data_IF_833200733944
#
_entry.id   IF_833200733944
#
_cell.length_a   1.000
_cell.length_b   1.000
_cell.length_c   1.000
_cell.angle_alpha   90.00
_cell.angle_beta   90.00
_cell.angle_gamma   90.00
#
_symmetry.space_group_name_H-M   'P 1'
#
loop_
_entity.id
_entity.type
_entity.pdbx_description
1 polymer ?
#
# COMPACT_ATOMS: atom_id res chain seq x y z
N UNK A 1 7.28 -14.05 -90.64
CA UNK A 1 8.16 -14.34 -89.47
C UNK A 1 6.95 -14.57 -88.20
N UNK A 2 7.05 -15.96 -87.85
CA UNK A 2 6.43 -16.60 -87.34
C UNK A 2 6.75 -16.23 -85.68
N UNK A 3 6.08 -15.58 -84.33
CA UNK A 3 6.30 -15.63 -83.18
C UNK A 3 5.57 -16.76 -82.51
N UNK A 4 6.18 -17.54 -81.98
CA UNK A 4 5.64 -18.79 -81.49
C UNK A 4 4.93 -18.40 -79.68
N UNK A 5 3.96 -18.96 -79.79
CA UNK A 5 3.27 -18.60 -77.92
C UNK A 5 3.73 -19.77 -77.76
N UNK A 6 4.42 -19.43 -76.64
CA UNK A 6 4.52 -20.17 -75.10
C UNK A 6 3.32 -20.19 -74.11
N UNK A 7 3.06 -21.60 -74.37
CA UNK A 7 1.92 -21.84 -72.93
C UNK A 7 2.54 -21.97 -71.77
N UNK A 8 2.31 -21.06 -70.92
CA UNK A 8 2.77 -21.13 -69.41
C UNK A 8 2.25 -22.12 -68.54
N UNK A 9 2.57 -23.24 -68.08
CA UNK A 9 2.12 -24.25 -67.49
C UNK A 9 2.14 -24.20 -65.81
N UNK A 10 0.96 -23.38 -65.65
CA UNK A 10 0.67 -23.30 -64.20
C UNK A 10 1.29 -24.30 -63.39
N UNK A 11 2.53 -23.95 -62.50
CA UNK A 11 2.70 -24.79 -60.99
C UNK A 11 2.10 -24.27 -59.85
N UNK A 12 0.91 -25.12 -59.45
CA UNK A 12 0.16 -24.40 -58.12
C UNK A 12 1.43 -25.36 -57.17
N UNK A 13 2.43 -24.30 -56.54
CA UNK A 13 2.89 -24.79 -55.36
C UNK A 13 1.68 -24.96 -54.14
N UNK A 14 1.85 -25.94 -53.65
CA UNK A 14 0.84 -25.90 -52.11
C UNK A 14 2.09 -25.14 -51.38
N UNK A 15 1.74 -24.44 -51.25
CA UNK A 15 2.56 -23.92 -50.00
C UNK A 15 1.55 -24.25 -48.56
N UNK A 16 2.10 -25.32 -47.61
CA UNK A 16 1.63 -25.56 -46.74
C UNK A 16 1.42 -24.44 -45.85
N UNK A 17 0.47 -24.20 -45.22
CA UNK A 17 -0.03 -22.96 -44.07
C UNK A 17 0.50 -23.60 -42.61
N UNK A 18 1.91 -23.28 -42.40
CA UNK A 18 2.37 -23.17 -40.74
C UNK A 18 1.42 -22.49 -40.10
N UNK A 19 0.27 -22.66 -39.49
CA UNK A 19 -0.29 -22.09 -38.74
C UNK A 19 0.78 -22.23 -36.98
N UNK A 20 1.29 -21.22 -37.51
CA UNK A 20 2.29 -20.41 -36.38
C UNK A 20 1.12 -20.38 -34.94
N UNK A 21 1.26 -21.65 -34.12
CA UNK A 21 0.97 -21.45 -32.79
C UNK A 21 1.08 -20.43 -31.53
N UNK A 22 0.98 -19.53 -31.60
CA UNK A 22 1.27 -18.02 -30.81
C UNK A 22 1.22 -19.02 -29.53
N UNK A 23 1.86 -19.15 -28.33
CA UNK A 23 1.42 -19.49 -27.33
C UNK A 23 0.64 -19.04 -26.62
N UNK A 24 -0.18 -19.09 -26.09
CA UNK A 24 -1.56 -18.72 -25.13
C UNK A 24 -0.66 -18.43 -24.13
N UNK A 25 0.32 -18.92 -23.41
CA UNK A 25 0.79 -18.01 -22.43
C UNK A 25 1.31 -16.61 -21.96
N UNK A 26 0.76 -16.01 -23.41
CA UNK A 26 1.02 -14.25 -23.24
C UNK A 26 -0.03 -13.87 -22.92
N UNK A 27 -1.35 -13.78 -22.46
CA UNK A 27 -2.50 -13.46 -21.49
C UNK A 27 -2.51 -13.71 -20.23
N UNK A 28 -1.35 -14.49 -19.77
CA UNK A 28 -1.47 -14.88 -18.66
C UNK A 28 -0.59 -13.42 -17.49
N UNK A 29 0.06 -12.73 -18.40
CA UNK A 29 0.79 -11.23 -17.83
C UNK A 29 0.16 -10.34 -17.88
N UNK A 30 -1.06 -10.32 -18.14
CA UNK A 30 -2.16 -8.95 -17.54
C UNK A 30 -1.59 -9.31 -15.85
N UNK A 31 -1.16 -8.91 -15.37
CA UNK A 31 -0.60 -8.92 -13.78
C UNK A 31 -2.43 -7.99 -13.47
N UNK A 32 -2.81 -9.25 -12.33
CA UNK A 32 -3.98 -9.23 -11.85
C UNK A 32 -3.68 -8.28 -10.91
N UNK A 33 -4.54 -6.82 -11.16
CA UNK A 33 -4.21 -5.51 -10.34
C UNK A 33 -4.84 -6.22 -9.15
N UNK A 34 -3.37 -6.55 -8.44
CA UNK A 34 -3.76 -7.15 -7.14
C UNK A 34 -4.58 -6.96 -6.38
N UNK A 35 -4.80 -7.63 -5.70
CA UNK A 35 -5.84 -7.98 -4.21
C UNK A 35 -4.78 -7.97 -3.49
N UNK A 36 -4.86 -7.81 -2.32
CA UNK A 36 -4.17 -8.04 -1.08
C UNK A 36 -2.97 -8.95 -1.49
N UNK A 37 -1.57 -8.04 -0.86
CA UNK A 37 -0.40 -9.50 -1.01
C UNK A 37 -0.15 -10.08 0.30
N UNK A 38 0.35 -11.35 0.22
CA UNK A 38 0.45 -11.93 1.43
C UNK A 38 1.31 -11.29 2.51
N UNK A 39 0.91 -11.37 3.81
CA UNK A 39 2.22 -11.47 4.70
C UNK A 39 2.24 -12.94 5.92
N UNK A 40 3.68 -12.28 5.96
CA UNK A 40 4.13 -13.16 7.23
C UNK A 40 3.30 -13.65 8.29
N UNK A 41 2.70 -14.79 8.93
CA UNK A 41 1.87 -14.69 10.35
C UNK A 41 1.95 -14.03 11.19
N UNK A 42 3.68 -13.81 11.88
CA UNK A 42 3.85 -12.77 12.69
C UNK A 42 4.23 -11.27 12.23
N UNK A 43 4.21 -11.00 10.97
CA UNK A 43 4.15 -9.95 10.87
C UNK A 43 3.59 -8.77 11.49
N UNK A 44 3.72 -7.84 12.19
CA UNK A 44 3.33 -6.45 13.46
C UNK A 44 3.73 -5.08 12.98
N UNK A 45 3.18 -4.54 12.75
CA UNK A 45 3.46 -3.43 13.13
C UNK A 45 2.77 -2.35 14.39
N UNK A 46 4.08 -1.36 15.45
CA UNK A 46 3.43 -1.24 16.55
C UNK A 46 4.06 0.47 16.60
N UNK A 47 3.72 1.02 17.49
CA UNK A 47 4.22 2.71 17.70
C UNK A 47 5.75 1.88 18.90
N UNK A 48 7.26 2.61 19.04
CA UNK A 48 7.65 2.43 19.37
C UNK A 48 7.87 3.75 20.97
N UNK A 49 7.57 3.66 21.88
CA UNK A 49 7.43 4.52 22.84
C UNK A 49 6.26 4.97 23.23
N UNK A 50 5.68 4.47 22.71
CA UNK A 50 3.83 5.31 22.41
C UNK A 50 3.11 4.32 23.14
N UNK A 51 2.12 4.23 24.33
CA UNK A 51 1.39 3.81 24.24
C UNK A 51 -0.03 4.26 24.57
N UNK A 52 -1.33 3.55 25.13
CA UNK A 52 -2.48 3.80 25.10
C UNK A 52 -2.59 4.79 26.19
N UNK A 53 -3.36 5.86 26.48
CA UNK A 53 -3.18 7.14 27.57
C UNK A 53 -1.99 7.64 27.82
N UNK A 54 -1.20 8.14 26.85
CA UNK A 54 -0.49 8.75 26.82
C UNK A 54 -0.27 10.23 26.73
N UNK A 55 0.37 11.62 26.84
CA UNK A 55 -0.22 12.65 26.90
C UNK A 55 1.18 13.24 26.20
N UNK A 56 0.32 13.95 25.12
CA UNK A 56 1.87 14.26 23.92
C UNK A 56 1.63 16.19 23.76
N UNK A 57 2.80 16.56 23.91
CA UNK A 57 2.33 17.69 22.88
C UNK A 57 1.93 17.61 21.22
N UNK A 58 0.82 18.97 20.85
CA UNK A 58 0.55 19.14 19.79
C UNK A 58 1.74 18.90 18.63
N UNK A 59 2.89 18.74 18.52
CA UNK A 59 3.99 18.65 17.76
C UNK A 59 4.64 17.42 18.39
N UNK A 60 4.84 16.16 18.02
CA UNK A 60 5.35 15.21 18.46
C UNK A 60 5.94 13.88 16.99
N UNK A 61 7.16 13.36 17.24
CA UNK A 61 7.85 12.57 16.66
C UNK A 61 6.94 11.36 16.80
N UNK A 62 6.13 10.54 16.08
CA UNK A 62 5.72 9.03 15.91
C UNK A 62 7.06 8.10 15.67
N UNK A 63 7.17 6.72 16.54
CA UNK A 63 8.52 6.01 15.33
C UNK A 63 7.48 4.97 15.51
N UNK A 64 7.08 4.11 14.37
CA UNK A 64 7.18 3.18 13.87
C UNK A 64 7.34 1.77 14.06
N UNK A 65 7.52 0.62 14.65
CA UNK A 65 8.15 -0.72 14.49
C UNK A 65 7.10 -1.42 14.10
N UNK A 66 8.10 -2.47 13.35
CA UNK A 66 7.51 -3.38 12.22
C UNK A 66 8.50 -4.67 12.66
N UNK A 67 8.23 -5.69 12.66
CA UNK A 67 8.38 -7.10 12.41
C UNK A 67 8.15 -8.17 11.87
N UNK A 68 8.55 -9.18 11.18
CA UNK A 68 8.91 -9.95 10.34
C UNK A 68 8.11 -9.53 9.23
N UNK A 69 8.81 -8.28 8.55
CA UNK A 69 8.79 -7.85 7.28
C UNK A 69 9.34 -6.37 6.65
N UNK A 70 10.14 -6.12 5.76
CA UNK A 70 11.10 -5.31 5.53
C UNK A 70 10.31 -3.78 4.92
N UNK A 71 10.79 -2.40 5.62
CA UNK A 71 9.79 -1.43 4.73
C UNK A 71 10.84 -1.31 3.56
N UNK A 72 9.80 -0.63 2.83
CA UNK A 72 10.08 -0.55 1.27
C UNK A 72 9.45 0.87 0.87
N UNK A 73 10.15 1.39 -0.19
CA UNK A 73 9.36 2.79 -0.52
C UNK A 73 7.96 2.37 -1.35
N UNK A 74 6.92 2.86 -1.48
CA UNK A 74 5.84 3.07 -2.45
C UNK A 74 5.85 2.67 -3.64
N UNK A 75 5.51 1.73 -4.50
CA UNK A 75 5.94 1.22 -6.07
C UNK A 75 6.72 0.32 -6.25
N UNK A 76 7.55 0.39 -5.00
CA UNK A 76 8.82 -0.71 -5.00
C UNK A 76 8.26 -2.10 -4.81
N UNK A 77 8.15 -3.20 -6.18
CA UNK A 77 7.88 -4.19 -5.57
C UNK A 77 8.70 -5.13 -4.96
N UNK A 78 8.54 -5.37 -3.74
CA UNK A 78 9.65 -6.53 -3.17
C UNK A 78 8.88 -7.13 -2.05
N UNK A 79 9.46 -8.59 -2.23
CA UNK A 79 8.46 -9.93 -0.83
C UNK A 79 8.75 -8.96 0.08
N UNK A 80 7.55 -9.33 1.07
CA UNK A 80 7.57 -9.30 2.32
C UNK A 80 7.69 -7.40 2.93
N UNK A 81 7.34 -6.75 1.89
CA UNK A 81 7.81 -5.50 2.65
C UNK A 81 6.57 -4.76 2.01
N UNK A 82 6.67 -3.31 2.08
CA UNK A 82 5.68 -2.57 2.44
C UNK A 82 5.83 -1.06 2.79
N UNK A 83 4.38 -0.05 3.47
CA UNK A 83 5.15 1.06 4.03
C UNK A 83 4.07 1.85 5.08
N UNK A 84 4.82 2.42 6.07
CA UNK A 84 3.47 2.74 7.09
C UNK A 84 2.31 3.95 6.65
N UNK A 85 1.49 3.67 7.00
CA UNK A 85 0.49 4.42 7.51
C UNK A 85 -0.14 4.74 9.00
N UNK A 86 -0.41 5.99 8.89
CA UNK A 86 -0.72 6.43 10.20
C UNK A 86 -2.17 6.71 10.13
N UNK A 87 -2.86 6.25 10.66
CA UNK A 87 -4.73 6.43 10.82
C UNK A 87 -4.46 7.20 12.64
N UNK A 88 -5.58 8.35 12.01
CA UNK A 88 -5.48 9.39 13.22
C UNK A 88 -7.13 9.57 13.40
N UNK A 89 -8.11 10.01 14.43
CA UNK A 89 -9.52 9.43 14.30
C UNK A 89 -10.44 8.54 13.46
N UNK A 90 -9.93 8.20 12.60
CA UNK A 90 -11.12 7.40 11.64
C UNK A 90 -10.66 5.77 11.98
N UNK A 91 -12.38 5.35 11.72
CA UNK A 91 -12.16 3.74 11.39
C UNK A 91 -11.09 3.01 10.32
N UNK A 92 -10.59 1.91 10.36
CA UNK A 92 -10.17 1.10 9.22
C UNK A 92 -10.58 1.15 8.46
N UNK A 93 -10.04 1.39 6.69
CA UNK A 93 -10.19 1.74 4.95
C UNK A 93 -10.81 0.03 5.60
N UNK A 94 -11.42 -0.07 3.83
CA UNK A 94 -11.41 -1.49 3.35
C UNK A 94 -10.07 -1.61 2.91
N UNK A 95 -9.95 -3.45 3.46
CA UNK A 95 -8.43 -4.06 3.39
C UNK A 95 -8.21 -4.78 2.26
N UNK A 96 -9.26 -4.29 1.35
CA UNK A 96 -8.68 -4.91 -0.10
C UNK A 96 -8.93 -3.56 -1.18
N UNK A 97 -8.48 -2.70 -0.78
CA UNK A 97 -8.37 -1.21 -1.64
C UNK A 97 -6.79 -0.93 -1.47
N UNK A 98 -6.76 0.13 -1.85
CA UNK A 98 -5.93 1.08 -1.46
C UNK A 98 -6.01 2.18 -0.28
N UNK A 99 -5.34 2.12 0.64
CA UNK A 99 -5.93 2.80 1.36
C UNK A 99 -5.62 4.69 1.61
N UNK A 100 -6.83 5.46 1.75
CA UNK A 100 -6.84 6.40 1.42
C UNK A 100 -5.52 7.33 1.81
N UNK A 101 -5.00 8.73 0.91
CA UNK A 101 -4.18 9.80 1.85
C UNK A 101 -5.05 10.87 1.79
N UNK A 102 -5.06 11.07 3.20
CA UNK A 102 -6.37 12.00 3.44
C UNK A 102 -5.50 12.50 4.98
N UNK A 103 -6.22 13.42 5.48
CA UNK A 103 -6.08 14.26 7.08
C UNK A 103 -5.94 13.50 7.71
N UNK A 104 -6.81 11.81 7.66
CA UNK A 104 -6.83 10.80 8.70
C UNK A 104 -6.59 9.57 8.55
N UNK A 105 -5.12 9.86 7.26
CA UNK A 105 -4.70 8.28 6.80
C UNK A 105 -3.56 9.39 6.21
N UNK A 106 -2.54 9.46 6.97
CA UNK A 106 -0.80 9.94 6.69
C UNK A 106 -0.08 8.67 5.70
N UNK A 107 0.23 9.36 4.94
CA UNK A 107 1.13 8.55 4.24
C UNK A 107 2.56 8.25 4.17
N UNK A 108 3.17 7.39 4.27
CA UNK A 108 4.60 7.44 4.69
C UNK A 108 5.66 6.66 3.67
N UNK A 109 5.16 6.71 2.43
CA UNK A 109 5.68 5.77 1.13
C UNK A 109 6.75 6.55 0.75
N UNK A 110 7.39 7.24 1.54
CA UNK A 110 9.55 6.73 1.24
C UNK A 110 10.17 6.09 1.73
N UNK A 111 9.55 5.12 2.88
CA UNK A 111 9.74 3.99 3.79
C UNK A 111 10.16 4.58 4.96
N UNK A 112 9.93 6.12 5.60
CA UNK A 112 10.12 6.38 6.50
C UNK A 112 9.30 5.76 7.97
N UNK A 113 10.37 5.21 8.89
CA UNK A 113 10.41 4.75 10.83
C UNK A 113 10.04 5.42 11.04
N UNK A 114 9.59 6.78 11.17
CA UNK A 114 9.20 8.08 12.24
C UNK A 114 8.67 9.40 11.14
N UNK A 115 7.98 9.90 11.84
CA UNK A 115 7.33 11.65 11.18
C UNK A 115 7.17 12.32 12.50
N UNK A 116 7.08 13.17 12.29
CA UNK A 116 6.48 14.42 12.62
C UNK A 116 5.35 14.42 12.37
N UNK A 117 4.46 14.90 13.82
CA UNK A 117 3.20 15.32 13.20
C UNK A 117 2.35 16.36 13.91
N UNK A 118 1.96 16.89 14.03
CA UNK A 118 0.77 17.86 14.50
C UNK A 118 -0.08 17.63 14.58
N UNK A 119 -0.69 17.29 15.88
CA UNK A 119 -2.12 17.07 16.22
C UNK A 119 -2.44 18.33 16.88
N UNK A 120 -4.48 18.35 16.63
CA UNK A 120 -4.98 19.39 17.80
C UNK A 120 -5.17 19.00 19.02
N UNK A 121 -4.82 19.90 20.20
CA UNK A 121 -5.11 19.78 21.94
C UNK A 121 -6.55 19.20 21.50
N UNK A 122 -6.84 17.89 21.83
CA UNK A 122 -7.77 16.72 22.27
C UNK A 122 -7.45 15.34 22.18
N UNK A 123 -8.34 14.65 22.83
CA UNK A 123 -7.91 13.28 22.70
C UNK A 123 -7.97 12.79 21.40
N UNK A 124 -7.68 12.11 20.79
CA UNK A 124 -7.03 11.50 19.59
C UNK A 124 -7.12 9.90 19.58
N UNK A 125 -7.46 9.21 18.30
CA UNK A 125 -6.69 7.67 18.50
C UNK A 125 -5.87 7.62 17.54
N UNK A 126 -5.16 6.79 17.70
CA UNK A 126 -4.03 6.36 16.29
C UNK A 126 -3.99 5.14 16.24
N UNK A 127 -3.47 4.37 14.78
CA UNK A 127 -3.81 3.10 14.55
C UNK A 127 -2.60 3.25 13.29
N UNK A 128 -1.84 2.17 13.43
CA UNK A 128 -0.75 1.72 12.04
C UNK A 128 -1.60 0.92 11.44
N UNK A 129 -1.43 1.25 10.40
CA UNK A 129 -1.89 -0.10 9.09
C UNK A 129 -0.18 0.25 7.93
N UNK A 130 -0.09 -0.83 7.55
CA UNK A 130 1.08 -1.51 6.89
C UNK A 130 0.70 -1.51 5.30
N UNK A 131 0.63 -0.71 4.54
CA UNK A 131 0.34 -1.06 2.90
C UNK A 131 1.44 -1.68 1.68
N UNK A 132 0.98 -2.20 0.84
CA UNK A 132 1.99 -2.94 -0.04
C UNK A 132 2.59 -2.05 -0.61
N UNK A 133 2.85 -2.11 -1.88
CA UNK A 133 3.63 -1.22 -3.20
C UNK A 133 2.53 -0.37 -3.79
N UNK A 134 1.16 -0.71 -3.92
CA UNK A 134 0.00 0.04 -4.15
C UNK A 134 -1.08 0.57 -2.96
N UNK A 135 -0.33 0.68 -2.18
CA UNK A 135 -1.33 0.63 -0.54
C UNK A 135 -1.81 0.14 -0.33
N UNK A 136 -2.31 -1.04 -0.63
CA UNK A 136 -3.36 -2.49 -0.19
C UNK A 136 -2.93 -2.62 0.83
N UNK A 137 -3.91 -2.88 1.90
CA UNK A 137 -3.27 -3.70 3.14
C UNK A 137 -2.66 -5.04 3.14
N UNK A 138 -1.85 -5.97 3.52
CA UNK A 138 -1.44 -6.86 3.31
C UNK A 138 -2.82 -8.44 4.18
N UNK A 139 -2.65 -9.20 3.42
CA UNK A 139 -3.73 -10.50 3.80
C UNK A 139 -2.84 -11.37 4.92
N UNK A 140 -2.74 -11.79 5.93
CA UNK A 140 -3.61 -10.95 6.78
C UNK A 140 -3.08 -9.49 7.04
N UNK A 141 -3.91 -8.62 7.24
CA UNK A 141 -3.80 -6.91 7.63
C UNK A 141 -2.57 -6.76 8.65
N UNK A 142 -1.62 -6.20 8.54
CA UNK A 142 -0.06 -5.90 9.52
C UNK A 142 -0.68 -4.98 10.07
N UNK A 143 -1.03 -4.55 11.08
CA UNK A 143 -1.91 -3.30 11.99
C UNK A 143 -1.63 -3.77 13.27
N UNK A 144 -1.53 -2.10 13.94
CA UNK A 144 -1.17 -1.90 15.52
C UNK A 144 -2.41 -2.62 16.31
N UNK A 145 -2.80 -2.36 17.63
CA UNK A 145 -3.80 -1.90 18.61
C UNK A 145 -3.98 -0.50 18.00
N UNK A 146 -5.68 -0.10 17.83
CA UNK A 146 -5.80 1.44 18.03
C UNK A 146 -5.66 1.87 19.44
N UNK A 147 -4.89 3.26 19.93
CA UNK A 147 -4.69 4.09 20.81
C UNK A 147 -5.38 4.83 20.76
N UNK A 148 -5.11 5.49 22.64
CA UNK A 148 -5.88 6.70 22.51
C UNK A 148 -4.84 7.56 22.88
N UNK A 149 -4.69 8.71 22.26
CA UNK A 149 -3.70 9.91 23.25
C UNK A 149 -4.39 10.98 23.78
N UNK A 150 -3.49 11.60 24.35
CA UNK A 150 -4.32 13.26 24.94
C UNK A 150 -3.16 14.30 24.54
N UNK A 151 -3.76 14.81 23.60
CA UNK A 151 -3.00 16.56 23.18
C UNK A 151 -2.86 17.64 23.66
N UNK A 152 -2.15 18.14 24.19
CA UNK A 152 -1.95 19.53 25.03
C UNK A 152 -2.39 18.97 26.39
N UNK A 153 -2.42 20.21 27.26
CA UNK A 153 -2.50 20.17 28.45
C UNK A 153 -3.99 20.79 27.87
N UNK A 154 -5.13 20.25 29.32
CA UNK A 154 -6.54 20.78 29.36
C UNK A 154 -6.19 21.72 29.52
N UNK A 155 -7.33 22.50 29.14
CA UNK A 155 -7.56 24.54 29.33
C UNK A 155 -7.72 24.55 30.53
N UNK A 156 -7.06 25.21 31.50
CA UNK A 156 -7.50 26.02 33.17
C UNK A 156 -8.80 26.12 32.79
N UNK A 157 -9.21 25.53 34.17
CA UNK A 157 -10.43 25.48 34.59
C UNK A 157 -10.48 26.73 34.63
N UNK A 158 -11.74 27.30 34.02
CA UNK A 158 -12.68 28.29 33.72
C UNK A 158 -12.57 28.85 35.01
N UNK A 159 -11.89 30.18 35.74
CA UNK A 159 -11.87 30.83 36.88
C UNK A 159 -13.60 31.00 37.10
N UNK A 160 -14.27 30.57 38.12
CA UNK A 160 -15.39 30.99 38.37
C UNK A 160 -15.05 32.46 39.37
N UNK A 161 -15.66 33.58 38.50
CA UNK A 161 -15.85 34.50 38.92
C UNK A 161 -16.74 34.68 39.56
N UNK A 162 -16.66 35.27 41.01
CA UNK A 162 -17.32 35.22 42.76
C UNK A 162 -18.77 36.43 41.84
#
# INVERSE_FOLDING_TARGET
MRFDSFKRREVITLLGGAAAAWPLTALAQQGERGGPTPSPQEAAVHFVGLNDGAKLPTKVTIRFGLRGMGVAPAGLARDNSGHHHLLIDTELPPLDKPIPNDFNHLHFGAGQTEAEVTLKPWPHTLQLLFGDKDHVPHNPPVMSPRIRVVVGEPPPPKATVP
#
